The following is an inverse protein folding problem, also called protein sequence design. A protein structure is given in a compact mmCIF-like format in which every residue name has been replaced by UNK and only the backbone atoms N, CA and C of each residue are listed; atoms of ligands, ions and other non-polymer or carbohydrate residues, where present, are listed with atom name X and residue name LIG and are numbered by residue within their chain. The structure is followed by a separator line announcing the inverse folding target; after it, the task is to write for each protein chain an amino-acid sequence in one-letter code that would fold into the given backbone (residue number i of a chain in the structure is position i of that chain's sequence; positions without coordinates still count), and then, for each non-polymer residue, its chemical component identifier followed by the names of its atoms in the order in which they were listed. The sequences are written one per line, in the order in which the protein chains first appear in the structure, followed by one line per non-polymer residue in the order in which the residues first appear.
data_IF_754406160123
#
_entry.id   IF_754406160123
#
_cell.length_a   1.000
_cell.length_b   1.000
_cell.length_c   1.000
_cell.angle_alpha   90.00
_cell.angle_beta   90.00
_cell.angle_gamma   90.00
#
_symmetry.space_group_name_H-M   'P 1'
#
loop_
_entity.id
_entity.type
_entity.pdbx_description
1 polymer ?
#
# COMPACT_ATOMS: atom_id res chain seq x y z
N UNK A 1 16.18 4.01 5.79
CA UNK A 1 15.16 3.69 6.30
C UNK A 1 14.16 4.37 6.72
N UNK A 2 12.51 3.56 5.87
CA UNK A 2 11.64 4.90 5.55
C UNK A 2 10.20 3.70 6.96
N UNK A 3 9.87 5.00 7.49
CA UNK A 3 8.69 4.00 7.87
C UNK A 3 7.24 3.47 6.82
N UNK A 4 7.01 2.66 7.19
CA UNK A 4 6.22 1.53 6.63
C UNK A 4 4.91 1.10 7.37
N UNK A 5 3.57 1.06 6.58
CA UNK A 5 2.50 0.34 7.26
C UNK A 5 2.13 -0.72 6.55
N UNK A 6 1.65 -1.82 6.89
CA UNK A 6 1.50 -3.52 7.07
C UNK A 6 -0.38 -3.66 6.82
N UNK A 7 -0.48 -4.07 5.75
CA UNK A 7 -1.85 -4.66 5.78
C UNK A 7 -2.24 -6.09 6.34
N UNK A 8 -2.16 -6.49 7.27
CA UNK A 8 -2.31 -8.19 7.87
C UNK A 8 -3.49 -8.19 8.01
N UNK A 9 -3.46 -9.57 9.03
CA UNK A 9 -4.69 -10.31 9.60
C UNK A 9 -4.26 -10.57 10.70
N UNK A 10 -2.63 -10.99 10.98
CA UNK A 10 -2.08 -11.24 11.82
C UNK A 10 -2.42 -10.55 13.09
N UNK A 11 -2.07 -10.94 14.46
CA UNK A 11 -2.33 -10.22 15.51
C UNK A 11 -1.21 -8.62 15.79
N UNK A 12 -0.39 -8.90 15.30
CA UNK A 12 0.92 -8.16 14.69
C UNK A 12 1.71 -7.96 13.39
N UNK A 13 2.42 -7.68 12.64
CA UNK A 13 2.46 -7.95 11.12
C UNK A 13 3.80 -8.73 11.31
N UNK A 14 4.70 -8.38 12.56
CA UNK A 14 6.03 -9.54 12.94
C UNK A 14 5.88 -10.37 13.37
N UNK A 15 4.25 -11.25 13.63
CA UNK A 15 4.28 -12.22 13.98
C UNK A 15 4.04 -13.36 12.87
N UNK A 16 3.61 -14.39 13.12
CA UNK A 16 3.64 -15.06 11.65
C UNK A 16 2.19 -16.13 11.38
N UNK A 17 1.34 -16.27 10.87
CA UNK A 17 -0.01 -16.74 10.87
C UNK A 17 -0.74 -16.74 9.47
N UNK A 18 -2.27 -15.59 9.85
CA UNK A 18 -2.85 -15.58 8.98
C UNK A 18 -2.58 -14.64 7.97
N UNK A 19 -2.06 -15.20 6.95
CA UNK A 19 -1.57 -13.92 5.57
C UNK A 19 -2.56 -13.99 5.05
N UNK A 20 -2.65 -13.07 4.21
CA UNK A 20 -3.36 -12.58 3.14
C UNK A 20 -2.37 -13.30 1.77
N UNK A 21 -2.81 -14.50 0.66
CA UNK A 21 -2.41 -14.58 0.23
C UNK A 21 -2.53 -14.17 -1.31
N UNK A 22 -1.22 -14.29 -1.82
CA UNK A 22 -1.05 -13.35 -3.42
C UNK A 22 -2.46 -13.69 -4.13
N UNK A 23 -3.07 -14.49 -4.28
CA UNK A 23 -4.45 -14.29 -5.23
C UNK A 23 -5.12 -13.67 -4.49
N UNK A 24 -5.98 -13.63 -3.57
CA UNK A 24 -6.51 -12.91 -2.90
C UNK A 24 -6.40 -11.48 -2.84
N UNK A 25 -4.64 -10.62 -2.98
CA UNK A 25 -4.29 -9.49 -3.41
C UNK A 25 -4.67 -9.37 -4.93
N UNK A 26 -4.14 -10.05 -5.68
CA UNK A 26 -4.53 -10.58 -7.35
C UNK A 26 -6.04 -9.97 -7.54
N UNK A 27 -6.79 -10.81 -7.05
CA UNK A 27 -8.20 -10.85 -7.44
C UNK A 27 -8.69 -9.10 -6.94
N UNK A 28 -8.53 -8.64 -6.07
CA UNK A 28 -8.43 -7.27 -5.25
C UNK A 28 -8.02 -6.38 -6.25
N UNK A 29 -6.70 -6.69 -6.69
CA UNK A 29 -6.57 -5.70 -7.75
C UNK A 29 -6.93 -5.88 -9.51
N UNK A 30 -7.55 -6.75 -9.32
CA UNK A 30 -8.62 -6.89 -10.60
C UNK A 30 -9.80 -6.45 -10.60
N UNK A 31 -10.57 -6.40 -9.25
CA UNK A 31 -11.72 -5.62 -8.93
C UNK A 31 -11.37 -4.11 -8.94
N UNK A 32 -10.47 -3.61 -8.51
CA UNK A 32 -10.45 -2.32 -8.14
C UNK A 32 -9.53 -1.29 -9.32
N UNK A 33 -10.55 -0.78 -10.21
CA UNK A 33 -9.50 -0.10 -11.56
C UNK A 33 -8.43 1.24 -11.06
N UNK A 34 -8.64 1.25 -9.39
CA UNK A 34 -7.38 2.43 -9.28
C UNK A 34 -6.14 1.46 -8.89
N UNK A 35 -5.92 0.18 -8.83
CA UNK A 35 -4.77 -0.61 -8.74
C UNK A 35 -4.77 -1.19 -9.65
N UNK A 36 -3.46 -1.37 -10.15
CA UNK A 36 -2.61 -2.11 -11.41
C UNK A 36 -1.56 -2.61 -11.16
N UNK A 37 -1.52 -4.21 -11.10
CA UNK A 37 -0.45 -5.08 -11.11
C UNK A 37 0.93 -4.82 -12.10
N UNK A 38 1.86 -4.53 -11.69
CA UNK A 38 3.15 -3.91 -13.09
C UNK A 38 4.06 -5.20 -12.52
N UNK A 39 4.29 -5.96 -11.43
CA UNK A 39 5.67 -6.68 -11.29
C UNK A 39 6.85 -6.09 -11.22
N UNK A 40 7.06 -5.20 -11.52
CA UNK A 40 8.44 -4.36 -12.03
C UNK A 40 8.20 -2.56 -11.64
N UNK A 41 9.34 -2.20 -10.90
CA UNK A 41 9.30 -0.68 -10.73
C UNK A 41 10.34 -0.09 -11.09
N UNK A 42 10.80 0.94 -11.18
CA UNK A 42 11.86 1.03 -11.89
C UNK A 42 12.25 2.45 -10.64
N UNK A 43 12.91 2.60 -9.01
CA UNK A 43 12.80 3.80 -9.18
C UNK A 43 14.08 4.37 -9.59
N UNK A 44 14.19 5.95 -9.13
CA UNK A 44 15.66 6.45 -8.88
C UNK A 44 15.60 7.35 -7.30
N UNK A 45 16.71 7.08 -7.38
CA UNK A 45 17.62 7.24 -5.71
C UNK A 45 17.60 8.89 -5.99
N UNK A 46 18.26 9.21 -4.66
CA UNK A 46 18.49 10.61 -4.58
C UNK A 46 20.20 11.11 -5.37
N UNK A 47 20.46 9.71 -5.43
CA UNK A 47 22.20 9.76 -6.19
C UNK A 47 21.76 10.11 -7.69
N UNK A 48 20.79 9.60 -8.39
CA UNK A 48 20.39 9.74 -9.54
C UNK A 48 20.68 7.92 -10.30
N UNK A 49 20.88 7.32 -9.24
CA UNK A 49 20.57 6.09 -9.87
C UNK A 49 19.27 4.82 -9.99
N UNK A 50 19.34 4.67 -10.80
CA UNK A 50 18.28 3.88 -11.30
C UNK A 50 18.16 2.32 -10.71
N UNK A 51 17.24 2.06 -9.84
CA UNK A 51 17.04 0.94 -9.08
C UNK A 51 15.51 0.00 -9.50
N UNK A 52 15.92 -1.27 -10.73
CA UNK A 52 15.02 -2.07 -10.66
C UNK A 52 14.46 -3.03 -9.39
N UNK A 53 13.06 -2.94 -9.20
CA UNK A 53 12.87 -3.35 -7.57
C UNK A 53 11.48 -4.60 -8.27
N UNK A 54 11.24 -5.49 -8.75
CA UNK A 54 10.41 -6.59 -9.11
C UNK A 54 9.88 -7.61 -8.22
N UNK A 55 8.52 -7.56 -8.14
CA UNK A 55 8.10 -8.95 -6.95
C UNK A 55 6.34 -9.21 -7.89
N UNK A 56 6.28 -10.39 -7.60
CA UNK A 56 4.79 -10.55 -8.55
C UNK A 56 3.58 -9.91 -7.81
N UNK A 57 3.78 -10.11 -7.14
CA UNK A 57 2.54 -8.41 -6.30
C UNK A 57 2.53 -7.25 -6.42
N UNK A 58 3.32 -7.22 -6.98
CA UNK A 58 4.08 -5.30 -6.87
C UNK A 58 2.81 -4.35 -7.69
N UNK A 59 1.68 -3.86 -6.98
CA UNK A 59 0.58 -3.43 -7.24
C UNK A 59 1.38 -1.80 -7.59
N UNK A 60 0.29 -0.84 -8.75
CA UNK A 60 0.73 0.90 -8.40
C UNK A 60 -0.61 1.04 -8.63
N UNK A 61 -0.75 1.68 -7.39
CA UNK A 61 -2.09 2.72 -7.31
C UNK A 61 -2.04 4.26 -7.86
N UNK A 62 -3.16 4.26 -8.63
CA UNK A 62 -3.39 5.61 -9.23
C UNK A 62 -3.88 6.22 -8.68
N UNK A 63 -3.36 7.34 -7.76
CA UNK A 63 -4.15 8.48 -6.74
C UNK A 63 -4.44 9.45 -7.49
N UNK A 64 -5.97 9.46 -7.37
CA UNK A 64 -6.74 10.66 -8.06
C UNK A 64 -6.27 11.99 -7.41
N UNK A 65 -5.99 12.46 -8.85
CA UNK A 65 -4.99 13.99 -8.54
C UNK A 65 -6.27 14.51 -8.37
N UNK A 66 -6.07 15.53 -7.10
CA UNK A 66 -6.62 16.24 -6.42
C UNK A 66 -7.51 17.70 -6.79
N UNK A 67 -8.26 18.29 -6.73
CA UNK A 67 -8.94 19.86 -7.16
C UNK A 67 -7.84 20.47 -8.41
N UNK A 68 -7.00 20.69 -7.06
CA UNK A 68 -5.77 21.99 -7.65
C UNK A 68 -5.06 21.55 -8.62
N UNK A 69 -4.07 19.90 -8.73
CA UNK A 69 -3.38 19.45 -9.38
C UNK A 69 -4.14 18.76 -11.00
N UNK A 70 -5.85 18.93 -10.98
CA UNK A 70 -6.30 18.73 -12.36
C UNK A 70 -6.57 20.06 -12.87
N UNK A 71 -6.68 21.02 -12.26
CA UNK A 71 -6.67 22.40 -13.01
C UNK A 71 -5.40 23.14 -13.20
N UNK A 72 -4.35 22.28 -12.93
CA UNK A 72 -2.98 22.94 -12.89
C UNK A 72 -2.64 21.81 -14.19
N UNK A 73 -3.45 20.43 -14.53
CA UNK A 73 -2.89 19.75 -15.26
C UNK A 73 -1.68 18.64 -15.03
N UNK A 74 -1.61 18.61 -13.55
CA UNK A 74 -0.49 17.83 -12.89
C UNK A 74 -1.26 15.95 -13.46
N UNK A 75 -0.26 15.25 -13.32
CA UNK A 75 -0.75 14.06 -13.71
C UNK A 75 -0.84 13.21 -12.76
N UNK A 76 -2.06 12.79 -11.94
CA UNK A 76 -2.06 11.70 -10.97
C UNK A 76 -1.01 10.92 -10.68
N UNK A 77 -0.77 11.25 -9.19
CA UNK A 77 0.21 10.07 -8.57
C UNK A 77 -0.03 9.10 -8.49
N UNK A 78 1.40 8.05 -8.23
CA UNK A 78 1.38 6.55 -8.38
C UNK A 78 2.38 6.38 -7.74
N UNK A 79 1.66 5.52 -6.46
CA UNK A 79 1.96 5.16 -5.10
C UNK A 79 2.51 2.97 -4.98
N UNK A 80 3.37 2.63 -5.41
CA UNK A 80 3.76 1.74 -5.10
C UNK A 80 3.02 0.78 -3.50
N UNK A 81 2.24 -0.26 -4.06
CA UNK A 81 2.01 -1.15 -3.23
C UNK A 81 2.39 -2.52 -3.34
N UNK A 82 3.27 -2.95 -2.23
CA UNK A 82 4.36 -3.84 -2.48
C UNK A 82 3.65 -5.13 -1.35
N UNK A 83 3.45 -5.98 -2.01
CA UNK A 83 3.19 -7.22 -1.72
C UNK A 83 3.87 -8.39 -1.27
N UNK A 84 4.65 -8.75 -0.15
CA UNK A 84 5.28 -9.39 0.26
C UNK A 84 5.28 -10.21 1.98
N UNK A 85 5.43 -11.44 1.79
CA UNK A 85 5.35 -12.25 3.26
C UNK A 85 4.03 -11.98 3.91
N UNK A 86 3.05 -12.25 2.96
CA UNK A 86 1.53 -12.19 3.19
C UNK A 86 1.18 -10.60 3.78
N UNK A 87 1.74 -9.51 3.54
CA UNK A 87 0.86 -8.70 3.70
C UNK A 87 1.21 -7.23 2.42
N UNK A 88 0.29 -6.35 2.45
CA UNK A 88 0.84 -5.82 1.74
C UNK A 88 1.34 -4.44 2.40
N UNK A 89 2.43 -3.49 1.98
CA UNK A 89 3.12 -2.49 2.57
C UNK A 89 3.37 -1.61 1.75
N UNK A 90 3.48 -0.32 2.28
CA UNK A 90 3.32 0.99 1.91
C UNK A 90 4.99 1.48 2.36
N UNK A 91 5.33 2.03 1.40
CA UNK A 91 6.60 3.32 2.41
C UNK A 91 5.86 4.87 2.27
N UNK A 92 6.16 4.99 3.15
CA UNK A 92 5.97 6.66 3.66
C UNK A 92 4.37 7.21 2.84
N UNK A 93 3.88 6.29 3.50
CA UNK A 93 2.26 6.72 3.29
C UNK A 93 1.73 7.92 4.24
N UNK A 94 1.21 9.00 3.29
CA UNK A 94 0.16 10.10 4.00
C UNK A 94 -0.94 9.56 4.06
N UNK A 95 -2.24 10.19 4.56
CA UNK A 95 -3.86 10.29 5.12
C UNK A 95 -4.18 9.69 3.62
N UNK A 96 -3.97 10.11 2.65
CA UNK A 96 -4.90 9.66 1.22
C UNK A 96 -4.03 7.87 1.14
N UNK A 97 -3.12 8.11 1.42
CA UNK A 97 -2.70 6.14 1.32
C UNK A 97 -2.92 5.55 1.87
N UNK A 98 -3.24 6.40 3.64
CA UNK A 98 -3.34 5.38 4.98
C UNK A 98 -5.27 5.37 4.86
N UNK A 99 -5.74 5.64 4.46
CA UNK A 99 -7.40 6.03 3.49
C UNK A 99 -7.30 4.70 2.88
N UNK A 100 -6.95 4.85 1.71
CA UNK A 100 -6.67 3.47 0.95
C UNK A 100 -6.20 2.17 1.51
N UNK A 101 -5.33 1.94 1.96
CA UNK A 101 -4.87 1.20 2.54
C UNK A 101 -6.03 0.86 3.82
N UNK A 102 -6.63 1.64 4.63
CA UNK A 102 -7.95 0.93 5.29
C UNK A 102 -8.99 0.47 4.48
N UNK A 103 -9.20 1.00 3.63
CA UNK A 103 -10.26 0.86 2.36
C UNK A 103 -10.10 -1.27 1.75
N UNK A 104 -9.14 -0.88 1.70
CA UNK A 104 -8.30 -2.33 1.26
C UNK A 104 -8.36 -3.43 2.20
N UNK A 105 -7.78 -2.99 3.62
CA UNK A 105 -7.50 -3.24 4.73
C UNK A 105 -9.60 -4.27 4.75
N UNK A 106 -10.34 -3.28 4.91
CA UNK A 106 -11.67 -3.51 5.11
C UNK A 106 -12.09 -4.65 4.18
N UNK A 107 -11.46 -4.83 2.76
CA UNK A 107 -12.16 -5.81 1.54
C UNK A 107 -11.10 -7.38 1.54
N UNK A 108 -10.11 -6.99 2.80
CA UNK A 108 -9.56 -8.44 2.88
C UNK A 108 -10.09 -8.86 4.67
N UNK A 109 -10.71 -8.32 5.45
CA UNK A 109 -11.08 -8.77 6.26
C UNK A 109 -9.98 -8.77 7.35
N UNK A 110 -8.81 -7.55 6.91
CA UNK A 110 -7.57 -7.41 7.54
C UNK A 110 -7.25 -5.80 8.05
N UNK A 111 -6.17 -5.87 8.58
CA UNK A 111 -6.08 -4.22 9.41
C UNK A 111 -5.07 -4.01 8.90
N UNK A 112 -4.36 -2.52 9.45
CA UNK A 112 -3.19 -1.34 9.00
C UNK A 112 -2.74 -1.06 10.64
N UNK A 113 -1.22 -1.99 10.26
CA UNK A 113 -0.23 -1.83 11.26
C UNK A 113 0.87 -0.74 10.84
N UNK A 114 1.30 -0.17 11.83
CA UNK A 114 2.68 0.75 11.25
C UNK A 114 4.21 -0.07 12.42
N UNK A 115 4.93 0.57 11.61
CA UNK A 115 6.43 0.06 11.97
C UNK A 115 6.41 -0.03 13.85
N UNK A 116 5.69 1.04 14.02
CA UNK A 116 5.77 1.66 16.13
C UNK A 116 4.92 0.78 16.17
N UNK A 117 4.16 -0.10 15.86
CA UNK A 117 2.85 -1.30 16.34
C UNK A 117 1.37 -0.07 16.79
N UNK A 118 1.28 0.74 16.03
CA UNK A 118 0.06 1.92 15.39
C UNK A 118 -0.95 0.70 14.61
N UNK A 119 -2.00 1.31 14.92
CA UNK A 119 -3.38 0.49 14.35
C UNK A 119 -3.79 1.50 13.49
N UNK A 120 -3.97 1.69 11.87
CA UNK A 120 -5.10 2.77 11.70
C UNK A 120 -6.66 1.94 11.51
N UNK A 121 -7.57 2.52 11.83
CA UNK A 121 -8.82 2.30 11.66
C UNK A 121 -9.60 3.02 10.43
N UNK A 122 -10.52 2.35 10.03
CA UNK A 122 -10.83 2.27 8.56
C UNK A 122 -11.34 4.19 8.20
N UNK A 123 -11.69 5.20 9.58
CA UNK A 123 -11.05 6.55 8.83
C UNK A 123 -9.74 7.14 8.96
N UNK A 124 -8.62 6.22 9.21
CA UNK A 124 -7.60 6.43 9.33
C UNK A 124 -6.70 7.05 10.47
N UNK A 125 -7.96 6.98 11.75
CA UNK A 125 -7.34 7.36 12.81
C UNK A 125 -6.50 6.19 13.48
N UNK A 126 -4.90 7.34 14.24
CA UNK A 126 -4.69 6.22 14.99
C UNK A 126 -5.25 5.37 16.53
N UNK A 127 -4.36 3.95 16.58
CA UNK A 127 -5.16 3.22 17.42
C UNK A 127 -4.38 2.81 17.91
N UNK A 128 -4.01 2.80 19.55
CA UNK A 128 -3.06 1.84 20.33
C UNK A 128 -3.59 0.28 21.08
N UNK A 129 -3.81 -0.38 20.81
CA UNK A 129 -4.18 -1.67 21.26
C UNK A 129 -3.24 -2.05 22.83
#
# INVERSE_FOLDING_TARGET
MGYELHIHRRKDFWESGSDISLAEWQDLCAADPSLTIVGEIVGTTAEGMSLAYANEGLAIWARPAGFLARLLNRPPGEVPFDFRDGAIIVKSPDNAIIKKMAEIAALLDARVQGDDGEFYLADGTLFYE
#
